data_IF_658432797999
#
_entry.id   IF_658432797999
#
_cell.length_a   1.000
_cell.length_b   1.000
_cell.length_c   1.000
_cell.angle_alpha   90.00
_cell.angle_beta   90.00
_cell.angle_gamma   90.00
#
_symmetry.space_group_name_H-M   'P 1'
#
loop_
_entity.id
_entity.type
_entity.pdbx_description
1 polymer ?
#
# COMPACT_ATOMS: atom_id res chain seq x y z
N UNK A 1 0.99 7.86 -19.66
CA UNK A 1 0.22 7.94 -18.91
C UNK A 1 0.73 8.37 -17.67
N UNK A 2 1.38 9.44 -17.08
CA UNK A 2 2.69 10.51 -16.09
C UNK A 2 2.04 9.58 -15.03
N UNK A 3 2.87 9.20 -13.91
CA UNK A 3 2.72 9.10 -12.77
C UNK A 3 2.12 9.27 -11.26
N UNK A 4 1.52 9.15 -10.52
CA UNK A 4 0.82 9.72 -9.59
C UNK A 4 1.29 10.01 -8.22
N UNK A 5 2.35 10.08 -8.19
CA UNK A 5 3.17 9.91 -6.92
C UNK A 5 2.56 11.30 -5.83
N UNK A 6 2.30 12.11 -6.21
CA UNK A 6 1.38 13.04 -5.26
C UNK A 6 0.65 12.53 -4.95
N UNK A 7 -0.56 11.56 -5.47
CA UNK A 7 -1.58 10.51 -4.29
C UNK A 7 -0.65 10.29 -3.32
N UNK A 8 0.56 9.66 -2.89
CA UNK A 8 1.60 9.20 -2.15
C UNK A 8 1.47 10.30 -1.00
N UNK A 9 1.54 11.84 -1.19
CA UNK A 9 1.95 12.94 -0.71
C UNK A 9 0.65 13.06 -0.23
N UNK A 10 -0.59 12.96 -0.92
CA UNK A 10 -1.80 13.23 -0.74
C UNK A 10 -2.51 12.31 0.83
N UNK A 11 -2.09 11.58 0.54
CA UNK A 11 -2.67 10.06 1.37
C UNK A 11 -1.71 10.71 3.10
N UNK A 12 -0.66 10.99 2.78
CA UNK A 12 0.52 11.46 3.61
C UNK A 12 0.28 11.96 4.92
N UNK A 13 -0.38 13.45 4.20
CA UNK A 13 -0.57 14.48 4.64
C UNK A 13 -1.88 14.74 5.12
N UNK A 14 -3.17 13.62 4.61
CA UNK A 14 -4.16 13.26 5.36
C UNK A 14 -4.15 12.76 6.54
N UNK A 15 -3.14 11.85 6.57
CA UNK A 15 -3.34 10.17 7.68
C UNK A 15 -2.09 11.23 8.66
N UNK A 16 -1.28 11.98 8.29
CA UNK A 16 -0.58 12.89 9.64
C UNK A 16 -1.30 14.11 10.22
N UNK A 17 -2.20 14.60 9.76
CA UNK A 17 -3.39 15.33 10.20
C UNK A 17 -4.39 14.69 10.64
N UNK A 18 -4.77 14.34 10.31
CA UNK A 18 -5.62 12.87 11.19
C UNK A 18 -5.21 12.54 12.54
N UNK A 19 -3.92 11.59 12.56
CA UNK A 19 -3.38 11.53 13.45
C UNK A 19 -2.91 12.19 14.38
N UNK A 20 -2.88 13.62 14.35
CA UNK A 20 -1.81 14.89 15.01
C UNK A 20 -3.04 15.58 15.24
N UNK A 21 -4.34 15.66 14.59
CA UNK A 21 -5.47 16.39 15.20
C UNK A 21 -6.31 15.54 16.40
N UNK A 22 -5.86 14.19 16.46
CA UNK A 22 -6.75 12.85 16.90
C UNK A 22 -8.11 12.67 16.75
N UNK A 23 -8.09 12.63 15.53
CA UNK A 23 -9.78 12.42 14.70
C UNK A 23 -9.24 10.75 14.47
N UNK A 24 -8.11 10.61 14.28
CA UNK A 24 -8.16 8.41 13.87
C UNK A 24 -6.74 8.64 15.02
N UNK A 25 -7.00 7.72 15.90
CA UNK A 25 -6.12 6.67 16.70
C UNK A 25 -5.16 5.94 16.02
N UNK A 26 -3.97 5.57 16.60
CA UNK A 26 -3.00 4.77 15.47
C UNK A 26 -3.45 3.26 15.08
N UNK A 27 -3.97 2.77 15.94
CA UNK A 27 -4.45 1.34 15.84
C UNK A 27 -5.89 1.72 14.96
N UNK A 28 -6.27 2.67 15.14
CA UNK A 28 -7.74 2.63 13.73
C UNK A 28 -7.44 2.28 12.80
N UNK A 29 -8.50 1.36 11.84
CA UNK A 29 -8.89 0.83 10.54
C UNK A 29 -8.65 2.06 9.76
N UNK A 30 -7.32 2.08 9.10
CA UNK A 30 -8.09 2.99 7.36
C UNK A 30 -7.82 2.08 6.71
N UNK A 31 -8.53 3.03 5.40
CA UNK A 31 -8.24 2.74 3.67
C UNK A 31 -8.35 4.01 3.16
N UNK A 32 -7.00 3.63 1.98
CA UNK A 32 -6.81 4.38 1.32
C UNK A 32 -6.97 3.83 -0.27
N UNK A 33 -7.60 4.70 -0.79
CA UNK A 33 -8.64 4.15 -2.27
C UNK A 33 -8.14 5.28 -3.50
N UNK A 34 -8.04 5.50 -4.51
CA UNK A 34 -8.48 6.03 -5.73
C UNK A 34 -9.48 6.27 -5.93
N UNK A 35 -9.56 7.59 -6.23
CA UNK A 35 -10.80 8.53 -5.88
C UNK A 35 -11.66 8.61 -7.58
N UNK A 36 -11.42 8.22 -8.55
CA UNK A 36 -12.20 8.31 -9.80
C UNK A 36 -12.57 6.65 -10.04
N UNK A 37 -11.86 5.62 -10.03
CA UNK A 37 -12.23 4.54 -10.52
C UNK A 37 -12.25 3.46 -9.69
N UNK A 38 -12.64 3.67 -8.23
CA UNK A 38 -13.05 3.03 -7.25
C UNK A 38 -14.52 2.91 -6.92
N UNK A 39 -15.42 2.08 -6.69
CA UNK A 39 -16.73 2.10 -5.99
C UNK A 39 -16.40 1.32 -4.69
N UNK A 40 -17.54 1.43 -3.70
CA UNK A 40 -17.75 0.99 -2.52
C UNK A 40 -19.15 0.48 -2.27
N UNK A 41 -18.48 -0.72 -2.22
CA UNK A 41 -19.69 -1.81 -2.46
C UNK A 41 -20.57 -2.83 -0.84
N UNK A 42 -19.81 -2.35 -0.02
CA UNK A 42 -20.36 -2.51 1.24
C UNK A 42 -20.26 -1.57 2.35
N UNK A 43 -20.85 -1.72 4.11
CA UNK A 43 -20.67 -0.83 4.69
C UNK A 43 -19.29 -1.03 5.53
N UNK A 44 -18.99 0.44 6.26
CA UNK A 44 -17.56 0.28 6.85
C UNK A 44 -17.68 -0.73 7.82
N UNK A 45 -18.87 -0.88 8.33
CA UNK A 45 -18.44 -2.51 9.34
C UNK A 45 -17.95 -3.50 8.89
N UNK A 46 -18.26 -3.75 7.66
CA UNK A 46 -17.68 -4.79 7.24
C UNK A 46 -16.17 -5.01 6.82
N UNK A 47 -15.65 -3.53 6.66
CA UNK A 47 -13.73 -3.57 6.91
C UNK A 47 -13.82 -3.54 8.34
N UNK A 48 -14.54 -2.54 9.17
CA UNK A 48 -13.80 -3.05 10.55
C UNK A 48 -13.67 -4.36 11.17
N UNK A 49 -14.70 -5.00 10.53
CA UNK A 49 -14.59 -6.43 11.24
C UNK A 49 -13.83 -7.26 10.78
N UNK A 50 -13.55 -7.23 9.38
CA UNK A 50 -12.11 -7.87 8.69
C UNK A 50 -10.76 -7.35 9.35
N UNK A 51 -10.66 -6.47 9.76
CA UNK A 51 -9.74 -5.46 10.48
C UNK A 51 -9.18 -6.20 11.66
N UNK A 52 -10.70 -6.41 12.29
CA UNK A 52 -10.66 -7.28 13.49
C UNK A 52 -10.58 -8.30 13.78
N UNK A 53 -10.28 -9.16 12.72
CA UNK A 53 -10.33 -10.51 12.28
C UNK A 53 -8.61 -10.91 11.71
N UNK A 54 -8.26 -12.26 12.75
CA UNK A 54 -7.02 -12.41 11.73
C UNK A 54 -7.08 -13.01 9.99
N UNK A 55 -6.30 -12.69 9.46
CA UNK A 55 -4.84 -12.42 9.98
C UNK A 55 -4.57 -11.32 9.94
N UNK A 56 -5.48 -9.81 9.60
CA UNK A 56 -5.16 -8.41 9.79
C UNK A 56 -5.35 -8.06 11.18
N UNK A 57 -5.83 -9.02 12.19
CA UNK A 57 -5.83 -8.08 13.82
C UNK A 57 -4.59 -8.86 14.31
N UNK A 58 -3.86 -9.99 13.99
CA UNK A 58 -2.68 -11.05 14.56
C UNK A 58 -1.81 -10.01 14.04
N UNK A 59 -1.37 -9.04 13.04
CA UNK A 59 0.16 -8.18 13.04
C UNK A 59 -0.31 -6.88 12.62
N UNK A 60 0.34 -5.70 13.00
CA UNK A 60 0.14 -4.56 12.76
C UNK A 60 0.70 -4.36 10.98
N UNK A 61 0.53 -4.81 10.07
CA UNK A 61 1.10 -4.94 8.82
C UNK A 61 0.27 -4.09 7.85
N UNK A 62 0.72 -3.23 7.13
CA UNK A 62 0.33 -2.73 6.10
C UNK A 62 -0.22 -3.26 4.86
N UNK A 63 -1.42 -3.40 4.41
CA UNK A 63 -1.85 -3.95 3.27
C UNK A 63 -2.20 -3.63 2.20
N UNK A 64 -1.69 -3.96 0.61
CA UNK A 64 -2.23 -3.07 -0.30
C UNK A 64 -3.06 -4.29 -1.56
N UNK A 65 -3.61 -3.81 -2.41
CA UNK A 65 -4.55 -4.74 -3.06
C UNK A 65 -3.74 -5.46 -4.61
N UNK A 66 -4.13 -6.89 -3.98
CA UNK A 66 -3.34 -7.71 -5.32
C UNK A 66 -4.08 -8.05 -6.90
N UNK A 67 -3.30 -7.72 -7.79
CA UNK A 67 -3.55 -7.54 -9.28
C UNK A 67 -3.47 -8.82 -10.06
N UNK A 68 -3.69 -8.88 -10.84
CA UNK A 68 -3.16 -10.59 -12.18
C UNK A 68 -1.99 -9.84 -12.92
N UNK A 69 -2.16 -8.22 -13.14
CA UNK A 69 -1.06 -7.67 -14.45
C UNK A 69 0.24 -7.06 -13.25
N UNK A 70 1.19 -7.70 -13.61
CA UNK A 70 2.58 -7.19 -13.11
C UNK A 70 2.40 -5.46 -14.19
N UNK A 71 1.84 -4.51 -14.14
CA UNK A 71 2.35 -3.47 -13.81
C UNK A 71 2.99 -2.31 -13.40
N UNK A 72 3.65 -1.29 -13.93
CA UNK A 72 3.54 -0.69 -14.84
C UNK A 72 5.33 -1.48 -15.99
N UNK A 73 5.86 -2.42 -14.89
CA UNK A 73 7.61 -3.21 -15.72
C UNK A 73 6.76 -4.25 -14.94
N UNK A 74 6.69 -5.17 -16.16
CA UNK A 74 6.50 -6.66 -16.22
C UNK A 74 7.53 -7.25 -16.03
N UNK A 75 8.43 -6.42 -16.43
CA UNK A 75 9.84 -7.60 -16.39
C UNK A 75 9.99 -7.72 -14.50
N UNK A 76 9.56 -6.95 -13.95
CA UNK A 76 9.77 -7.08 -12.01
C UNK A 76 8.83 -8.53 -11.99
N UNK A 77 7.54 -8.83 -12.71
CA UNK A 77 6.64 -9.76 -12.09
C UNK A 77 7.71 -11.29 -11.73
N UNK A 78 8.85 -11.57 -12.42
CA UNK A 78 9.37 -12.71 -12.04
C UNK A 78 10.01 -12.77 -10.64
N UNK A 79 10.79 -11.28 -10.11
CA UNK A 79 11.05 -11.67 -8.97
C UNK A 79 9.71 -11.03 -7.74
N UNK A 80 9.07 -10.61 -8.02
CA UNK A 80 7.56 -10.82 -7.23
C UNK A 80 7.09 -12.10 -6.84
N UNK A 81 7.24 -13.04 -8.10
CA UNK A 81 6.74 -14.32 -8.02
C UNK A 81 7.81 -15.32 -7.30
N UNK A 82 8.71 -14.63 -6.72
CA UNK A 82 9.90 -15.14 -5.84
C UNK A 82 9.73 -14.75 -4.60
N UNK A 83 8.90 -13.61 -3.55
CA UNK A 83 8.98 -13.39 -2.51
C UNK A 83 7.41 -13.87 -2.68
N UNK A 84 5.59 -13.41 -3.31
CA UNK A 84 4.70 -14.42 -2.96
C UNK A 84 4.50 -15.98 -4.02
N UNK A 85 5.17 -16.91 -3.51
CA UNK A 85 5.22 -17.94 -3.95
C UNK A 85 3.88 -19.08 -3.70
N UNK A 86 2.63 -17.97 -3.43
CA UNK A 86 1.37 -19.05 -4.08
C UNK A 86 0.65 -19.19 -5.16
N UNK A 87 0.96 -20.60 -5.99
CA UNK A 87 0.59 -20.92 -6.96
C UNK A 87 -0.90 -20.52 -7.28
N UNK A 88 -2.00 -20.46 -6.19
CA UNK A 88 -3.16 -20.93 -6.37
C UNK A 88 -4.21 -19.76 -6.07
N UNK A 89 -3.82 -18.26 -5.85
CA UNK A 89 -4.47 -17.27 -6.26
C UNK A 89 -4.11 -16.45 -7.92
N UNK A 90 -4.79 -16.19 -8.65
CA UNK A 90 -4.40 -15.12 -9.29
C UNK A 90 -4.40 -13.24 -8.81
N UNK A 91 -4.13 -13.46 -7.99
CA UNK A 91 -3.91 -11.86 -7.48
C UNK A 91 -2.57 -11.91 -7.20
N UNK A 92 -1.71 -11.87 -7.98
CA UNK A 92 -0.15 -12.11 -7.41
C UNK A 92 0.41 -10.59 -6.66
N UNK A 93 0.19 -9.63 -8.22
CA UNK A 93 1.20 -8.77 -7.73
C UNK A 93 0.60 -7.21 -7.40
N UNK A 94 1.25 -6.64 -6.35
CA UNK A 94 0.43 -5.47 -5.56
C UNK A 94 0.51 -4.19 -6.33
N UNK A 95 -0.80 -3.98 -5.47
CA UNK A 95 -1.87 -2.82 -6.51
C UNK A 95 -1.34 -1.59 -5.88
N UNK A 96 -0.99 0.03 -6.48
CA UNK A 96 -1.02 1.19 -5.51
C UNK A 96 -2.14 1.52 -5.73
N UNK A 97 -3.43 1.11 -6.19
CA UNK A 97 -4.89 1.67 -6.16
C UNK A 97 -5.81 1.56 -4.83
N UNK A 98 -5.08 0.44 -3.75
CA UNK A 98 -5.45 0.78 -2.74
C UNK A 98 -4.45 0.30 -1.51
N UNK A 99 -4.92 0.35 -0.50
CA UNK A 99 -3.59 0.41 0.68
C UNK A 99 -4.82 0.23 1.88
N UNK A 100 -4.67 -0.65 2.94
CA UNK A 100 -5.69 -0.64 4.14
C UNK A 100 -4.38 -0.99 5.69
N UNK A 101 -5.19 -1.16 6.54
CA UNK A 101 -4.15 -0.98 7.80
C UNK A 101 -4.47 -0.76 8.89
N UNK A 102 -3.46 -0.53 10.17
CA UNK A 102 -3.55 0.41 11.09
C UNK A 102 -2.73 1.57 10.70
N UNK A 103 -3.75 2.37 11.17
CA UNK A 103 -3.44 3.96 10.76
C UNK A 103 -1.99 4.50 10.70
N UNK A 104 -0.90 3.90 11.68
CA UNK A 104 0.29 4.29 11.86
C UNK A 104 1.16 3.66 11.40
N UNK A 105 0.87 2.08 11.25
CA UNK A 105 1.57 1.12 10.27
C UNK A 105 1.84 1.76 8.09
N UNK A 106 0.09 1.99 8.01
CA UNK A 106 -0.23 2.68 6.54
C UNK A 106 0.78 3.83 6.79
N UNK A 107 0.87 4.75 7.51
CA UNK A 107 1.64 5.89 7.21
C UNK A 107 3.05 5.88 6.82
N UNK A 108 3.42 4.82 7.77
CA UNK A 108 4.96 4.45 7.95
C UNK A 108 5.20 4.30 6.43
N UNK A 109 4.68 3.01 6.29
CA UNK A 109 4.37 2.95 4.59
C UNK A 109 4.63 3.76 3.63
N UNK A 110 3.38 4.81 3.80
CA UNK A 110 3.80 6.10 2.85
C UNK A 110 4.64 6.62 2.81
N UNK A 111 5.34 6.64 4.17
CA UNK A 111 6.82 7.27 4.32
C UNK A 111 7.69 6.89 3.42
N UNK A 112 7.85 5.54 3.88
CA UNK A 112 8.75 4.41 3.02
C UNK A 112 8.63 4.41 1.45
N UNK A 113 7.73 4.72 1.29
CA UNK A 113 7.37 5.38 -0.51
C UNK A 113 7.99 6.37 -1.00
N UNK A 114 7.16 7.72 -0.11
CA UNK A 114 8.27 8.42 -0.34
C UNK A 114 9.86 8.84 -0.11
N UNK A 115 10.32 8.48 0.81
CA UNK A 115 11.82 8.58 0.81
C UNK A 115 12.29 8.13 -0.08
N UNK A 116 11.83 7.05 -0.82
CA UNK A 116 12.30 6.19 -2.84
C UNK A 116 13.90 5.39 -2.04
N UNK A 117 14.36 5.43 -2.96
CA UNK A 117 15.76 4.23 -3.02
C UNK A 117 17.38 5.30 -2.84
N UNK A 118 16.73 6.85 -3.01
CA UNK A 118 18.24 7.89 -3.33
C UNK A 118 17.28 9.38 -2.42
N UNK A 119 18.52 10.29 -2.32
CA UNK A 119 18.52 11.70 -1.04
C UNK A 119 17.69 12.16 -1.51
N UNK A 120 17.47 12.79 -2.90
CA UNK A 120 16.04 13.61 -3.62
C UNK A 120 14.79 12.73 -3.01
N UNK A 121 14.13 11.45 -2.82
CA UNK A 121 12.79 11.00 -2.08
C UNK A 121 11.83 10.85 -3.42
N UNK A 122 10.90 10.68 -3.79
CA UNK A 122 10.04 10.11 -4.63
C UNK A 122 9.24 11.13 -5.23
N UNK A 123 9.55 11.16 -6.65
CA UNK A 123 8.94 12.39 -7.48
C UNK A 123 7.82 12.65 -7.34
N UNK A 124 7.02 14.06 -7.27
CA UNK A 124 5.63 13.97 -7.39
C UNK A 124 4.89 13.01 -8.92
N UNK A 125 5.30 13.00 -10.48
CA UNK A 125 5.19 12.59 -11.14
C UNK A 125 5.41 11.38 -11.29
N UNK A 126 5.96 10.71 -10.33
CA UNK A 126 6.59 9.02 -9.86
C UNK A 126 5.33 8.11 -10.17
N UNK A 127 5.84 6.86 -10.65
CA UNK A 127 4.83 5.93 -10.54
C UNK A 127 4.35 5.30 -9.39
N UNK A 128 3.45 5.22 -8.46
CA UNK A 128 3.40 5.49 -7.06
C UNK A 128 3.29 3.26 -7.38
N UNK A 129 2.65 2.63 -8.18
CA UNK A 129 2.72 1.72 -8.69
C UNK A 129 3.92 1.00 -8.36
N UNK A 130 4.95 1.31 -9.69
CA UNK A 130 6.27 1.24 -9.95
C UNK A 130 7.11 1.67 -8.23
N UNK A 131 6.90 2.19 -7.58
CA UNK A 131 7.94 2.40 -6.40
C UNK A 131 6.91 1.44 -5.46
N UNK A 132 5.34 1.09 -5.41
CA UNK A 132 5.40 0.26 -4.27
C UNK A 132 6.54 -1.26 -4.55
N UNK A 133 6.35 -1.74 -6.45
CA UNK A 133 6.82 -2.83 -6.45
C UNK A 133 8.12 -2.80 -6.11
N UNK A 134 9.43 -1.54 -6.58
CA UNK A 134 10.28 -1.50 -6.52
C UNK A 134 10.62 -1.51 -4.42
N UNK A 135 10.07 -0.69 -3.59
CA UNK A 135 10.08 -0.97 -2.19
C UNK A 135 9.75 -2.81 -2.13
N UNK A 136 8.82 -3.76 -2.13
CA UNK A 136 8.37 -4.41 -1.90
C UNK A 136 9.98 -5.52 -2.51
N UNK A 137 10.06 -5.16 -3.53
CA UNK A 137 12.01 -5.88 -3.73
C UNK A 137 12.81 -5.58 -2.75
N UNK A 138 13.14 -4.27 -2.64
CA UNK A 138 13.82 -3.94 -1.69
C UNK A 138 14.20 -4.76 -0.10
N UNK A 139 12.65 -4.39 0.34
CA UNK A 139 12.31 -5.38 1.67
C UNK A 139 13.11 -7.03 1.23
N UNK A 140 12.16 -8.03 0.40
CA UNK A 140 12.80 -9.19 0.18
C UNK A 140 14.25 -9.35 -0.06
N UNK A 141 14.79 -8.21 -0.40
CA UNK A 141 16.25 -8.41 -0.79
C UNK A 141 16.32 -8.46 0.58
N UNK A 142 16.04 -7.56 1.30
CA UNK A 142 16.73 -7.26 3.07
C UNK A 142 16.51 -8.85 3.41
N UNK A 143 15.51 -9.73 3.29
CA UNK A 143 14.96 -10.77 4.15
C UNK A 143 13.96 -10.21 5.15
N UNK A 144 12.87 -9.11 4.41
CA UNK A 144 11.81 -8.70 6.13
C UNK A 144 10.86 -8.49 4.50
N UNK A 145 10.10 -9.89 4.67
CA UNK A 145 9.52 -9.80 3.44
C UNK A 145 7.80 -9.13 3.42
#
# INVERSE_FOLDING_TARGET
>A
WIGWGTKLVQYQRALERDLLQGDIAPDDPVLLIDGWDCALVGPAEGFQMKMASPPYSSDSVPWYAGERICGPDFFKASRIDELYADPGTPWRYPNAGCMAGRAEPVLQLIQDLLAGSGAEGFPEDGNDQGRLHEHLLELGERGDP
#
